data_IF_837282998859
#
_entry.id   IF_837282998859
#
_cell.length_a   1.000
_cell.length_b   1.000
_cell.length_c   1.000
_cell.angle_alpha   90.00
_cell.angle_beta   90.00
_cell.angle_gamma   90.00
#
_symmetry.space_group_name_H-M   'P 1'
#
loop_
_entity.id
_entity.type
_entity.pdbx_description
1 polymer ?
#
# COMPACT_ATOMS: atom_id res chain seq x y z
N UNK A 1 -5.82 -20.98 -1.19
CA UNK A 1 -4.75 -20.84 -1.40
C UNK A 1 -4.61 -19.17 -0.72
N UNK A 2 -3.38 -19.06 -0.27
CA UNK A 2 -3.64 -17.70 0.72
C UNK A 2 -3.43 -16.67 -0.88
N UNK A 3 -3.68 -15.33 0.25
CA UNK A 3 -4.03 -14.36 -0.57
C UNK A 3 -2.84 -13.50 -0.64
N UNK A 4 -1.94 -13.25 -1.34
CA UNK A 4 -0.89 -12.68 -1.33
C UNK A 4 -0.81 -11.04 -1.07
N UNK A 5 0.67 -10.80 -0.47
CA UNK A 5 0.91 -9.08 -0.45
C UNK A 5 1.90 -9.02 -1.55
N UNK A 6 1.40 -7.99 -2.08
CA UNK A 6 1.80 -7.36 -3.20
C UNK A 6 2.12 -5.91 -3.31
N UNK A 7 1.59 -5.19 -2.46
CA UNK A 7 2.14 -4.06 -2.39
C UNK A 7 2.57 -3.32 -1.06
N UNK A 8 3.97 -2.78 -0.70
CA UNK A 8 4.02 -2.08 0.31
C UNK A 8 3.98 -0.67 0.42
N UNK A 9 3.13 0.16 1.73
CA UNK A 9 3.15 1.83 1.32
C UNK A 9 4.08 2.11 2.96
N UNK A 10 4.63 3.11 2.44
CA UNK A 10 5.34 4.09 3.33
C UNK A 10 4.88 5.72 3.66
N UNK A 11 4.47 6.23 4.53
CA UNK A 11 3.65 7.52 4.50
C UNK A 11 3.86 8.11 5.28
N UNK A 12 4.64 9.35 5.16
CA UNK A 12 5.16 10.21 6.37
C UNK A 12 4.64 11.57 6.08
N UNK A 13 5.26 12.62 6.30
CA UNK A 13 4.90 14.02 5.73
C UNK A 13 5.64 14.34 4.91
N UNK A 14 6.41 14.38 4.83
CA UNK A 14 7.53 14.89 3.45
C UNK A 14 7.69 13.84 2.68
N UNK A 15 6.78 13.35 1.64
CA UNK A 15 6.84 12.41 0.68
C UNK A 15 8.76 12.65 -0.40
N UNK A 16 8.63 13.42 -0.84
CA UNK A 16 9.95 13.78 -1.91
C UNK A 16 11.14 13.77 -0.76
N UNK A 17 11.00 14.11 0.18
CA UNK A 17 12.51 13.69 1.05
C UNK A 17 12.62 12.06 1.20
N UNK A 18 11.40 11.59 2.01
CA UNK A 18 11.26 10.18 2.13
C UNK A 18 11.72 9.41 0.68
N UNK A 19 11.32 9.62 -0.43
CA UNK A 19 11.70 9.07 -1.62
C UNK A 19 13.14 9.00 -1.87
N UNK A 20 13.60 10.29 -1.89
CA UNK A 20 15.20 10.58 -2.32
C UNK A 20 16.02 9.82 -1.32
N UNK A 21 15.72 9.53 0.15
CA UNK A 21 16.33 8.89 1.33
C UNK A 21 16.43 6.92 1.21
N UNK A 22 14.93 6.78 0.35
CA UNK A 22 14.81 5.77 -0.04
C UNK A 22 15.52 5.17 -0.91
N UNK A 23 15.36 6.10 -2.33
CA UNK A 23 15.98 5.58 -3.42
C UNK A 23 17.69 5.37 -3.17
N UNK A 24 17.97 6.93 -2.62
CA UNK A 24 19.62 6.78 -2.33
C UNK A 24 19.98 5.36 -1.56
N UNK A 25 19.61 4.75 -0.40
CA UNK A 25 19.44 3.95 0.38
C UNK A 25 19.51 2.98 -0.17
N UNK A 26 18.52 2.30 -1.01
CA UNK A 26 18.31 1.04 -1.64
C UNK A 26 18.65 0.89 -3.05
N UNK A 27 18.80 2.22 -3.57
CA UNK A 27 19.10 1.90 -5.05
C UNK A 27 17.35 1.66 -6.03
N UNK A 28 16.30 2.10 -5.17
CA UNK A 28 15.61 1.74 -5.72
C UNK A 28 14.89 2.82 -6.94
N UNK A 29 14.33 2.54 -7.76
CA UNK A 29 13.48 3.26 -9.11
C UNK A 29 12.43 3.48 -8.43
N UNK A 30 12.26 4.94 -8.64
CA UNK A 30 11.09 5.27 -8.00
C UNK A 30 10.36 6.54 -8.76
N UNK A 31 9.15 6.31 -9.44
CA UNK A 31 8.23 7.33 -10.25
C UNK A 31 7.81 7.85 -9.19
N UNK A 32 7.54 9.40 -9.20
CA UNK A 32 6.53 10.29 -8.63
C UNK A 32 5.96 11.11 -9.70
N UNK A 33 5.87 10.96 -11.15
CA UNK A 33 5.32 11.01 -11.66
C UNK A 33 3.78 11.07 -11.99
N UNK A 34 3.11 11.88 -11.14
CA UNK A 34 1.34 11.50 -11.14
C UNK A 34 0.94 12.60 -10.47
N UNK A 35 -0.29 12.74 -10.21
CA UNK A 35 -1.17 13.83 -9.80
C UNK A 35 -0.85 14.25 -8.05
N UNK A 36 -0.92 12.73 -7.25
CA UNK A 36 -0.60 12.61 -6.07
C UNK A 36 0.97 12.82 -6.22
N UNK A 37 1.82 12.83 -6.44
CA UNK A 37 3.07 12.95 -6.43
C UNK A 37 3.84 11.85 -5.47
N UNK A 38 3.01 10.88 -5.53
CA UNK A 38 2.86 9.03 -4.85
C UNK A 38 3.69 8.70 -6.08
N UNK A 39 5.17 8.28 -4.67
CA UNK A 39 6.28 7.43 -5.57
C UNK A 39 6.25 6.32 -5.58
N UNK A 40 5.73 5.97 -6.77
CA UNK A 40 6.29 4.26 -7.15
C UNK A 40 6.98 3.67 -7.22
N UNK A 41 7.30 2.19 -6.45
CA UNK A 41 8.52 1.87 -6.33
C UNK A 41 8.37 1.00 -7.10
N UNK A 42 9.30 0.52 -8.48
CA UNK A 42 9.24 -0.56 -9.22
C UNK A 42 9.58 -1.98 -8.72
N UNK A 43 8.67 -2.81 -8.95
CA UNK A 43 8.90 -3.95 -8.56
C UNK A 43 9.57 -4.93 -9.81
N UNK A 44 9.96 -4.77 -11.21
CA UNK A 44 10.74 -5.19 -12.08
C UNK A 44 12.42 -4.71 -11.14
N UNK A 45 12.47 -3.56 -11.10
CA UNK A 45 13.87 -2.86 -11.02
C UNK A 45 14.69 -3.81 -9.51
N UNK A 46 13.82 -4.01 -8.12
CA UNK A 46 14.06 -4.33 -7.19
C UNK A 46 13.71 -5.69 -6.68
N UNK A 47 14.44 -6.52 -7.58
CA UNK A 47 14.01 -7.92 -7.37
C UNK A 47 15.42 -8.52 -7.01
N UNK A 48 15.67 -9.67 -6.10
CA UNK A 48 16.98 -10.47 -5.95
C UNK A 48 16.73 -11.57 -7.54
N UNK A 49 18.59 -11.73 -7.25
CA UNK A 49 18.60 -12.67 -8.40
C UNK A 49 17.53 -13.60 -8.79
N UNK A 50 16.95 -14.41 -7.88
CA UNK A 50 15.81 -15.75 -8.05
C UNK A 50 14.42 -14.80 -8.34
N UNK A 51 14.29 -13.73 -8.84
CA UNK A 51 13.01 -13.01 -8.47
C UNK A 51 12.13 -12.54 -7.47
N UNK A 52 12.41 -12.68 -6.06
CA UNK A 52 11.94 -12.36 -5.20
C UNK A 52 11.89 -10.59 -4.72
N UNK A 53 10.62 -10.43 -4.80
CA UNK A 53 10.72 -8.55 -4.07
C UNK A 53 9.36 -8.34 -4.64
N UNK A 54 8.68 -6.86 -4.21
CA UNK A 54 7.19 -6.36 -4.37
C UNK A 54 7.35 -4.82 -4.69
N UNK A 55 6.35 -4.28 -5.14
CA UNK A 55 6.58 -3.19 -5.74
C UNK A 55 6.10 -2.01 -4.38
N UNK A 56 5.80 -0.76 -4.49
CA UNK A 56 5.22 -0.48 -3.35
C UNK A 56 5.08 0.82 -3.51
N UNK A 57 4.95 1.90 -2.44
CA UNK A 57 4.54 3.12 -3.08
C UNK A 57 5.04 3.91 -1.70
N UNK A 58 5.58 5.58 -1.86
CA UNK A 58 6.06 6.28 -0.89
C UNK A 58 5.23 7.78 -1.18
N UNK A 59 4.21 8.08 -0.04
CA UNK A 59 3.75 9.50 -0.53
C UNK A 59 3.08 9.64 0.95
N UNK A 60 3.02 10.73 1.23
CA UNK A 60 2.39 12.22 2.00
C UNK A 60 1.12 11.71 2.65
N UNK A 61 1.07 11.63 3.77
CA UNK A 61 -0.33 11.83 4.75
C UNK A 61 -1.08 13.01 4.62
N UNK A 62 -2.55 13.20 4.60
CA UNK A 62 -3.01 14.58 4.60
C UNK A 62 -2.47 15.39 5.77
N UNK A 63 -2.12 16.91 5.90
CA UNK A 63 -2.03 17.40 7.01
C UNK A 63 -2.47 16.92 8.26
N UNK A 64 -3.69 17.09 8.54
CA UNK A 64 -4.50 17.06 9.87
C UNK A 64 -3.87 15.46 10.11
N UNK A 65 -3.38 14.44 9.41
CA UNK A 65 -3.02 13.06 10.20
C UNK A 65 -1.65 12.90 10.63
N UNK A 66 -1.44 12.88 11.99
CA UNK A 66 -0.64 12.91 12.88
C UNK A 66 0.35 11.63 12.28
N UNK A 67 1.70 11.85 12.38
CA UNK A 67 2.58 10.51 12.18
C UNK A 67 2.87 10.17 10.87
N UNK A 68 3.29 8.70 10.91
CA UNK A 68 3.22 8.44 9.38
C UNK A 68 3.31 6.85 10.06
N UNK A 69 3.16 5.82 8.86
CA UNK A 69 2.87 4.46 8.81
C UNK A 69 3.79 3.42 7.73
N UNK A 70 3.97 2.56 8.13
CA UNK A 70 4.59 1.40 6.82
C UNK A 70 3.32 0.60 7.17
N UNK A 71 2.85 0.21 6.00
CA UNK A 71 1.51 -0.92 5.83
C UNK A 71 1.89 -1.94 4.39
N UNK A 72 1.06 -2.95 4.29
CA UNK A 72 1.26 -3.89 3.18
C UNK A 72 -0.22 -3.81 2.63
N UNK A 73 -0.63 -4.15 1.36
CA UNK A 73 -1.71 -4.50 0.91
C UNK A 73 -1.62 -5.79 0.15
N UNK A 74 -2.89 -6.40 0.69
CA UNK A 74 -3.39 -8.33 0.29
C UNK A 74 -4.09 -7.99 -1.02
N UNK A 75 -3.79 -8.41 -2.25
CA UNK A 75 -4.73 -8.66 -3.54
C UNK A 75 -5.79 -9.65 -3.09
N UNK A 76 -7.12 -9.27 -3.49
CA UNK A 76 -7.87 -10.50 -2.62
C UNK A 76 -8.72 -9.87 -4.00
N UNK A 77 -9.98 -10.68 -4.24
CA UNK A 77 -10.78 -10.64 -5.46
C UNK A 77 -12.10 -9.63 -5.42
N UNK A 78 -12.89 -9.86 -4.17
CA UNK A 78 -13.61 -8.34 -3.56
C UNK A 78 -13.52 -8.19 -2.15
N UNK A 79 -13.06 -6.43 -2.46
CA UNK A 79 -12.70 -6.18 -1.19
C UNK A 79 -13.45 -5.41 -0.46
N UNK A 80 -14.91 -5.65 -0.74
CA UNK A 80 -16.12 -5.47 -0.20
C UNK A 80 -16.11 -6.76 1.00
N UNK A 81 -15.88 -7.68 0.44
CA UNK A 81 -16.44 -9.37 0.92
C UNK A 81 -14.97 -9.57 1.95
N UNK A 82 -14.08 -9.00 1.28
CA UNK A 82 -12.52 -9.24 2.67
C UNK A 82 -12.84 -7.99 3.90
N UNK A 83 -12.96 -6.58 3.27
CA UNK A 83 -13.34 -5.82 4.93
C UNK A 83 -14.56 -6.46 5.38
N UNK A 84 -15.28 -6.71 5.16
CA UNK A 84 -16.92 -7.29 5.69
C UNK A 84 -16.25 -8.56 6.47
N UNK A 85 -15.82 -9.49 6.11
CA UNK A 85 -15.11 -10.47 6.72
C UNK A 85 -13.95 -10.28 8.14
N UNK A 86 -12.97 -9.28 7.64
CA UNK A 86 -12.05 -8.45 8.41
C UNK A 86 -12.73 -8.65 9.82
N UNK A 87 -14.06 -7.87 9.89
CA UNK A 87 -14.68 -7.24 10.66
C UNK A 87 -15.42 -8.00 11.54
N UNK A 88 -15.92 -9.03 11.10
CA UNK A 88 -16.53 -10.17 11.34
C UNK A 88 -15.17 -11.12 12.67
N UNK A 89 -14.04 -10.73 12.28
CA UNK A 89 -12.91 -11.40 12.50
C UNK A 89 -12.34 -10.60 13.49
N UNK A 90 -12.61 -9.31 14.33
CA UNK A 90 -12.23 -8.27 15.45
C UNK A 90 -11.76 -6.98 14.61
N UNK A 91 -11.66 -7.32 13.07
CA UNK A 91 -11.13 -5.98 12.25
C UNK A 91 -11.97 -4.47 12.95
N UNK A 92 -11.31 -3.11 12.63
CA UNK A 92 -12.02 -2.31 12.48
C UNK A 92 -12.16 -1.88 10.70
N UNK A 93 -13.03 -1.89 10.39
CA UNK A 93 -12.98 -1.34 8.83
C UNK A 93 -12.91 0.49 9.03
N UNK A 94 -11.68 0.63 8.22
CA UNK A 94 -11.44 2.31 8.10
C UNK A 94 -11.95 2.73 7.21
N UNK A 95 -11.70 2.29 5.61
CA UNK A 95 -12.25 2.77 4.06
C UNK A 95 -12.85 1.72 3.34
N UNK A 96 -13.46 2.37 2.06
CA UNK A 96 -13.57 1.72 1.20
C UNK A 96 -14.96 0.34 1.41
N UNK A 97 -14.97 -0.54 -0.15
CA UNK A 97 -14.03 -0.44 -0.89
C UNK A 97 -14.10 1.56 -2.06
N UNK A 98 -13.28 1.31 -2.77
CA UNK A 98 -12.64 3.01 -2.78
C UNK A 98 -11.91 2.58 -3.64
N UNK A 99 -12.22 3.19 -5.42
CA UNK A 99 -11.41 3.91 -6.51
C UNK A 99 -10.72 4.61 -6.37
N UNK A 100 -9.53 4.68 -6.18
CA UNK A 100 -8.12 5.79 -6.00
C UNK A 100 -8.14 6.12 -7.46
N UNK A 101 -7.41 5.51 -8.62
CA UNK A 101 -7.21 5.04 -9.94
C UNK A 101 -8.17 4.38 -10.72
N UNK A 102 -8.09 4.82 -12.18
CA UNK A 102 -8.71 3.80 -12.93
C UNK A 102 -7.89 2.44 -12.56
N UNK A 103 -8.96 1.50 -12.58
CA UNK A 103 -8.49 0.06 -12.28
C UNK A 103 -8.19 -0.59 -10.94
N UNK A 104 -7.90 0.77 -9.75
CA UNK A 104 -7.57 0.25 -9.11
C UNK A 104 -8.03 0.80 -7.44
N UNK A 105 -9.08 -0.53 -7.17
CA UNK A 105 -9.71 -0.54 -5.90
C UNK A 105 -8.88 -1.00 -4.61
N UNK A 106 -9.35 -0.40 -3.41
CA UNK A 106 -8.73 -0.33 -2.28
C UNK A 106 -9.91 -0.23 -1.21
N UNK A 107 -8.75 -1.04 0.24
CA UNK A 107 -9.93 -0.82 1.37
C UNK A 107 -9.00 -0.96 2.57
N UNK A 108 -9.55 0.01 3.21
CA UNK A 108 -8.20 -0.05 4.35
C UNK A 108 -8.98 -0.35 5.69
N UNK A 109 -8.51 -1.48 6.90
CA UNK A 109 -8.70 -1.85 7.63
C UNK A 109 -7.41 -2.15 8.99
N UNK A 110 -8.02 -1.85 10.24
CA UNK A 110 -7.35 -2.10 11.50
C UNK A 110 -7.49 -3.61 12.53
N UNK A 111 -6.68 -4.38 12.03
CA UNK A 111 -6.69 -5.23 12.48
C UNK A 111 -6.66 -5.29 14.26
N UNK A 112 -6.99 -6.60 14.42
CA UNK A 112 -7.63 -6.52 16.05
C UNK A 112 -6.71 -6.05 17.34
N UNK A 113 -5.33 -5.67 16.72
CA UNK A 113 -4.26 -4.97 18.04
C UNK A 113 -4.20 -3.77 16.91
N UNK A 114 -5.08 -3.54 16.10
CA UNK A 114 -4.51 -1.56 15.69
C UNK A 114 -4.12 -1.61 14.26
N UNK A 115 -3.46 -2.45 14.16
CA UNK A 115 -2.27 -2.34 12.65
C UNK A 115 -2.88 -1.92 11.53
N UNK A 116 -2.53 -0.81 10.81
CA UNK A 116 -3.34 -0.62 9.24
C UNK A 116 -2.96 -1.20 8.14
N UNK A 117 -3.97 -2.16 7.56
CA UNK A 117 -3.71 -3.15 6.62
C UNK A 117 -4.30 -2.33 5.37
N UNK A 118 -3.67 -2.91 4.24
CA UNK A 118 -4.80 -2.25 3.01
C UNK A 118 -4.92 -3.42 2.37
N UNK A 119 -5.99 -3.29 1.43
CA UNK A 119 -6.34 -4.75 0.76
C UNK A 119 -6.63 -4.16 -1.10
N UNK A 120 -6.24 -4.69 -1.78
CA UNK A 120 -6.72 -4.49 -2.87
C UNK A 120 -7.29 -5.26 -3.68
N UNK A 121 -7.96 -4.92 -4.67
CA UNK A 121 -8.59 -6.02 -5.84
C UNK A 121 -7.75 -6.70 -6.62
N UNK A 122 -7.91 -7.96 -7.08
CA UNK A 122 -6.61 -8.80 -7.83
C UNK A 122 -7.77 -8.32 -9.09
N UNK A 123 -6.53 -8.68 -10.32
CA UNK A 123 -6.61 -8.43 -11.66
C UNK A 123 -7.89 -9.82 -12.28
N UNK A 124 -8.10 -11.01 -11.53
CA UNK A 124 -8.18 -12.37 -11.62
C UNK A 124 -9.68 -12.57 -11.07
#
# INVERSE_FOLDING_TARGET
>A
MGQPVVHFEIMGRDAARLQSFYADLFTWTINADNPMKYGMVDRAANLTADGIGIGGGIGALPEDMPGGHVTVYVAVPDVEAALAKAASLGATRLMGPEKVTDGVEIGIFNDPEGHLIGLIKSAA
#
